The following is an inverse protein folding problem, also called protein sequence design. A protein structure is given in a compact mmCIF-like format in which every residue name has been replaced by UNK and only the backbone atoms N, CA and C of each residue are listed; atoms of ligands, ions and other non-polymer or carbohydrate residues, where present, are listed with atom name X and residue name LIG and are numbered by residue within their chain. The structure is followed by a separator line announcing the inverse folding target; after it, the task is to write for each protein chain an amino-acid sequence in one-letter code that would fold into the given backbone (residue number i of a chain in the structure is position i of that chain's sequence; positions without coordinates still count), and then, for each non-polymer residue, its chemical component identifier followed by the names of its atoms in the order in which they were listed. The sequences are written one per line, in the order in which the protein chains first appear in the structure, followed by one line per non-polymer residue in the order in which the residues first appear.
data_IF_606771177884
#
_entry.id   IF_606771177884
#
_cell.length_a   1.000
_cell.length_b   1.000
_cell.length_c   1.000
_cell.angle_alpha   90.00
_cell.angle_beta   90.00
_cell.angle_gamma   90.00
#
_symmetry.space_group_name_H-M   'P 1'
#
loop_
_entity.id
_entity.type
_entity.pdbx_description
1 polymer ?
#
# COMPACT_ATOMS: atom_id res chain seq x y z
N UNK A 1 -6.14 11.51 -1.56
CA UNK A 1 -5.94 9.63 -0.89
C UNK A 1 -4.47 9.15 -1.88
N UNK A 2 -4.64 9.44 -2.59
CA UNK A 2 -2.83 8.69 -3.17
C UNK A 2 -1.87 9.27 -2.80
N UNK A 3 -1.71 10.64 -2.70
CA UNK A 3 -0.95 11.90 -1.96
C UNK A 3 -0.87 11.19 -0.59
N UNK A 4 -1.81 11.14 0.40
CA UNK A 4 -1.94 10.68 1.79
C UNK A 4 -1.06 9.26 1.24
N UNK A 5 -0.98 8.09 0.80
CA UNK A 5 -0.64 6.97 0.82
C UNK A 5 1.10 7.14 0.67
N UNK A 6 1.34 7.95 -0.35
CA UNK A 6 2.80 8.54 -0.92
C UNK A 6 3.36 8.97 -0.01
N UNK A 7 2.59 10.07 1.08
CA UNK A 7 3.22 10.27 2.09
C UNK A 7 3.74 9.74 3.68
N UNK A 8 2.65 8.73 3.45
CA UNK A 8 2.92 8.00 4.46
C UNK A 8 4.10 7.26 4.00
N UNK A 9 4.23 6.15 2.82
CA UNK A 9 5.17 5.43 2.16
C UNK A 9 6.42 6.00 2.78
N UNK A 10 6.51 7.24 2.15
CA UNK A 10 7.57 8.29 2.25
C UNK A 10 7.94 8.04 4.06
N UNK A 11 7.40 8.85 4.40
CA UNK A 11 7.48 8.55 6.05
C UNK A 11 7.60 7.55 6.70
N UNK A 12 7.47 6.24 6.44
CA UNK A 12 7.79 5.04 6.57
C UNK A 12 9.15 4.65 6.39
N UNK A 13 10.10 5.27 4.74
CA UNK A 13 11.09 4.73 4.43
C UNK A 13 11.74 5.86 5.82
N UNK A 14 11.63 7.04 5.72
CA UNK A 14 12.47 7.46 6.81
C UNK A 14 12.74 6.91 8.01
N UNK A 15 11.21 6.81 8.55
CA UNK A 15 11.50 6.38 9.94
C UNK A 15 10.65 5.15 10.14
N UNK A 16 11.50 3.93 9.63
CA UNK A 16 10.95 2.48 10.04
C UNK A 16 10.50 2.07 11.05
N UNK A 17 8.81 2.54 11.59
CA UNK A 17 8.83 2.11 13.07
C UNK A 17 7.13 1.63 12.86
N UNK A 18 7.13 0.99 13.99
CA UNK A 18 5.49 -0.01 14.07
C UNK A 18 4.56 1.11 13.59
N UNK A 19 4.68 2.77 14.11
CA UNK A 19 3.63 3.19 14.15
C UNK A 19 3.10 3.72 12.53
N UNK A 20 4.42 4.18 12.02
CA UNK A 20 4.09 4.77 10.25
C UNK A 20 4.06 3.02 9.81
N UNK A 21 4.63 2.47 9.54
CA UNK A 21 3.92 1.24 9.13
C UNK A 21 3.08 0.41 8.99
N UNK A 22 1.94 0.98 10.34
CA UNK A 22 0.47 0.93 10.83
C UNK A 22 0.15 2.05 10.15
N UNK A 23 0.22 3.32 10.02
CA UNK A 23 -0.22 4.74 8.94
C UNK A 23 -0.29 3.91 7.19
N UNK A 24 1.13 3.56 6.95
CA UNK A 24 1.12 2.79 5.74
C UNK A 24 0.20 1.78 5.40
N UNK A 25 -0.02 1.23 5.95
CA UNK A 25 -0.95 -0.17 5.78
C UNK A 25 -2.31 0.80 5.77
N UNK A 26 -2.94 1.78 6.72
CA UNK A 26 -4.49 2.15 6.82
C UNK A 26 -4.82 2.96 5.38
N UNK A 27 -3.40 3.36 4.88
CA UNK A 27 -3.56 4.42 4.09
C UNK A 27 -3.80 3.64 2.60
N UNK A 28 -2.74 2.57 2.41
CA UNK A 28 -2.97 1.44 1.61
C UNK A 28 -3.93 1.18 1.29
N UNK A 29 -4.89 0.37 2.45
CA UNK A 29 -6.19 -0.38 2.61
C UNK A 29 -7.31 0.88 1.77
N UNK A 30 -7.52 2.32 2.45
CA UNK A 30 -8.79 3.28 2.09
C UNK A 30 -7.99 3.31 0.89
N UNK A 31 -6.90 3.42 0.41
CA UNK A 31 -6.75 3.84 -1.40
C UNK A 31 -7.51 2.52 -2.32
N UNK A 32 -7.09 1.57 -1.80
CA UNK A 32 -7.20 -0.03 -2.24
C UNK A 32 -9.06 0.48 -2.36
N UNK A 33 -9.68 0.65 -1.45
CA UNK A 33 -11.05 0.60 -1.01
C UNK A 33 -12.07 1.60 -2.51
N UNK A 34 -11.24 2.97 -2.43
CA UNK A 34 -11.72 4.24 -3.61
C UNK A 34 -11.26 3.88 -4.87
N UNK A 35 -9.88 3.10 -5.53
CA UNK A 35 -9.73 2.83 -6.42
C UNK A 35 -10.48 1.69 -6.79
N UNK A 36 -10.98 0.66 -6.16
CA UNK A 36 -11.73 -0.10 -6.72
C UNK A 36 -13.40 0.28 -7.11
N UNK A 37 -13.83 1.47 -6.23
CA UNK A 37 -14.50 1.98 -6.50
C UNK A 37 -14.61 2.48 -7.77
N UNK A 38 -13.86 3.60 -8.07
CA UNK A 38 -13.64 4.02 -9.53
C UNK A 38 -13.34 3.77 -10.23
N UNK A 39 -12.46 2.44 -10.36
CA UNK A 39 -12.53 1.73 -11.22
C UNK A 39 -13.75 0.51 -12.00
N UNK A 40 -14.34 0.59 -11.25
CA UNK A 40 -15.69 -0.55 -12.15
C UNK A 40 -15.52 -0.03 -13.37
N UNK A 41 -16.05 1.37 -13.27
CA UNK A 41 -16.19 1.67 -14.56
C UNK A 41 -15.23 1.91 -15.87
N UNK A 42 -14.01 2.60 -15.64
CA UNK A 42 -13.06 2.31 -16.18
C UNK A 42 -12.32 0.83 -17.00
N UNK A 43 -12.60 -0.14 -15.93
CA UNK A 43 -12.65 -1.58 -16.57
C UNK A 43 -13.22 -2.32 -17.58
N UNK A 44 -14.13 -1.35 -17.85
CA UNK A 44 -14.85 -2.17 -18.82
C UNK A 44 -14.27 -1.97 -20.42
N UNK A 45 -13.69 -0.80 -20.16
CA UNK A 45 -12.94 -0.16 -21.40
C UNK A 45 -11.21 -0.66 -21.25
N UNK A 46 -10.35 -0.81 -20.11
CA UNK A 46 -9.19 -0.38 -20.19
C UNK A 46 -8.96 -1.65 -19.16
N UNK A 47 -9.59 -2.49 -19.22
CA UNK A 47 -9.16 -3.74 -17.76
C UNK A 47 -7.87 -4.24 -17.77
N UNK A 48 -6.93 -4.38 -18.60
CA UNK A 48 -5.51 -5.25 -18.83
C UNK A 48 -4.81 -3.70 -17.56
N UNK A 49 -5.20 -2.63 -18.06
CA UNK A 49 -4.27 -1.16 -17.13
C UNK A 49 -4.74 -1.31 -15.73
N UNK A 50 -6.12 -1.72 -15.66
CA UNK A 50 -6.90 -1.78 -14.05
C UNK A 50 -6.38 -2.80 -13.61
N UNK A 51 -5.56 -3.40 -13.83
CA UNK A 51 -5.44 -5.04 -13.44
C UNK A 51 -4.07 -4.87 -12.83
N UNK A 52 -3.26 -4.17 -14.33
CA UNK A 52 -1.42 -4.20 -13.53
C UNK A 52 -1.59 -3.07 -12.35
N UNK A 53 -2.48 -1.79 -12.18
CA UNK A 53 -2.50 -1.07 -11.07
C UNK A 53 -2.76 -2.38 -9.85
N UNK A 54 -3.43 -2.85 -9.90
CA UNK A 54 -4.60 -3.67 -8.67
C UNK A 54 -3.12 -4.83 -8.38
N UNK A 55 -2.31 -5.15 -9.03
CA UNK A 55 -1.00 -5.72 -9.15
C UNK A 55 -0.19 -5.44 -8.57
N UNK A 56 -0.07 -3.71 -9.06
CA UNK A 56 1.42 -2.71 -8.19
C UNK A 56 0.86 -2.40 -6.60
N UNK A 57 -0.55 -2.84 -6.20
CA UNK A 57 -0.94 -2.53 -5.05
C UNK A 57 -0.89 -3.61 -3.66
N UNK A 58 -1.31 -5.04 -4.87
CA UNK A 58 -0.92 -6.26 -4.02
C UNK A 58 0.46 -5.97 -3.81
N UNK A 59 1.50 -6.19 -4.46
CA UNK A 59 3.04 -5.39 -4.51
C UNK A 59 3.34 -4.89 -3.45
N UNK A 60 2.67 -3.87 -3.13
CA UNK A 60 2.58 -2.79 -1.96
C UNK A 60 2.88 -3.03 -0.53
N UNK A 61 1.36 -3.76 -0.35
CA UNK A 61 1.24 -4.61 0.28
C UNK A 61 2.12 -5.70 0.84
N UNK A 62 2.51 -6.71 -0.01
CA UNK A 62 3.29 -7.67 0.36
C UNK A 62 5.18 -7.59 0.65
N UNK A 63 5.31 -5.92 0.64
CA UNK A 63 6.63 -5.14 0.45
C UNK A 63 6.62 -4.48 2.19
N UNK A 64 4.92 -4.26 2.48
CA UNK A 64 4.89 -3.78 3.96
C UNK A 64 4.72 -4.97 4.80
N UNK A 65 4.03 -6.50 4.75
CA UNK A 65 3.96 -7.16 5.37
C UNK A 65 5.00 -8.02 5.70
N UNK A 66 6.67 -7.72 4.39
CA UNK A 66 7.68 -8.37 4.51
C UNK A 66 8.63 -7.30 5.44
N UNK A 67 8.40 -6.11 5.14
CA UNK A 67 8.78 -5.05 6.22
C UNK A 67 8.67 -4.99 7.64
N UNK A 68 7.31 -5.40 7.91
CA UNK A 68 6.93 -5.85 9.18
C UNK A 68 8.19 -7.48 9.69
N UNK A 69 7.81 -8.28 9.10
CA UNK A 69 8.39 -9.65 9.73
C UNK A 69 10.34 -9.09 9.54
N UNK A 70 10.46 -8.40 8.86
CA UNK A 70 12.06 -8.89 8.63
C UNK A 70 12.73 -7.64 9.25
N UNK A 71 12.23 -6.46 9.60
CA UNK A 71 13.11 -5.17 9.82
C UNK A 71 12.16 -5.03 11.53
N UNK A 72 10.43 -5.08 11.53
CA UNK A 72 10.35 -4.51 12.81
C UNK A 72 10.13 -5.90 14.31
N UNK A 73 9.88 -6.68 13.36
CA UNK A 73 9.83 -8.19 14.47
C UNK A 73 11.06 -8.57 14.79
N UNK A 74 12.45 -8.24 14.19
CA UNK A 74 13.69 -8.62 14.21
C UNK A 74 14.32 -8.46 15.09
N UNK A 75 13.84 -7.44 15.48
CA UNK A 75 14.82 -6.45 16.90
C UNK A 75 14.36 -7.63 18.43
N UNK A 76 14.14 -8.55 18.33
CA UNK A 76 13.83 -9.65 19.13
C UNK A 76 14.18 -10.58 19.44
N UNK A 77 15.88 -10.18 19.70
CA UNK A 77 16.94 -11.65 19.89
C UNK A 77 18.14 -11.01 20.43
#
# INVERSE_FOLDING_TARGET
KAEELAADLNQLAENPDNGNLNKARNSLRRFQLQFRSSMSVHSRENAYQVQTWQNRLAALEMLLNYGERVRLKSGRF
#
